data_IF_457816528726
#
_entry.id   IF_457816528726
#
_cell.length_a   1.000
_cell.length_b   1.000
_cell.length_c   1.000
_cell.angle_alpha   90.00
_cell.angle_beta   90.00
_cell.angle_gamma   90.00
#
_symmetry.space_group_name_H-M   'P 1'
#
loop_
_entity.id
_entity.type
_entity.pdbx_description
1 polymer ?
#
# COMPACT_ATOMS: atom_id res chain seq x y z
N UNK A 1 -10.98 -51.86 -32.16
CA UNK A 1 -10.72 -50.68 -31.95
C UNK A 1 -11.01 -50.34 -30.93
N UNK A 2 -12.51 -50.24 -30.10
CA UNK A 2 -12.77 -49.58 -29.51
C UNK A 2 -11.55 -49.85 -28.19
N UNK A 3 -11.17 -50.62 -27.61
CA UNK A 3 -10.33 -51.14 -26.19
C UNK A 3 -8.63 -50.21 -27.02
N UNK A 4 -8.33 -50.25 -27.87
CA UNK A 4 -7.17 -48.93 -28.37
C UNK A 4 -7.44 -47.95 -28.17
N UNK A 5 -8.36 -47.56 -28.00
CA UNK A 5 -9.09 -45.60 -28.08
C UNK A 5 -9.05 -45.67 -26.25
N UNK A 6 -9.63 -46.49 -25.91
CA UNK A 6 -9.93 -46.53 -24.31
C UNK A 6 -8.45 -46.41 -23.39
N UNK A 7 -7.12 -46.80 -24.28
CA UNK A 7 -5.89 -46.96 -23.14
C UNK A 7 -5.27 -46.22 -23.61
N UNK A 8 -5.77 -45.65 -24.84
CA UNK A 8 -4.84 -44.42 -25.07
C UNK A 8 -5.41 -43.06 -24.37
N UNK A 9 -6.74 -42.95 -24.45
CA UNK A 9 -7.25 -41.71 -23.65
C UNK A 9 -6.92 -41.80 -21.98
N UNK A 10 -7.18 -43.44 -21.73
CA UNK A 10 -6.44 -43.30 -19.73
C UNK A 10 -4.71 -43.19 -19.87
N UNK A 11 -3.66 -43.43 -21.54
CA UNK A 11 -2.36 -42.42 -21.19
C UNK A 11 -2.53 -41.12 -20.72
N UNK A 12 -2.83 -40.55 -22.01
CA UNK A 12 -3.25 -39.20 -21.86
C UNK A 12 -3.87 -38.67 -20.87
N UNK A 13 -4.80 -39.07 -20.35
CA UNK A 13 -5.57 -38.54 -19.03
C UNK A 13 -3.97 -38.80 -17.95
N UNK A 14 -3.51 -39.83 -17.87
CA UNK A 14 -2.85 -39.81 -16.55
C UNK A 14 -1.38 -38.92 -17.13
N UNK A 15 -0.97 -38.51 -18.10
CA UNK A 15 0.19 -37.79 -18.67
C UNK A 15 -0.38 -36.54 -17.88
N UNK A 16 -1.83 -36.30 -18.23
CA UNK A 16 -2.37 -34.47 -17.82
C UNK A 16 -2.08 -34.33 -16.52
N UNK A 17 -2.72 -35.50 -15.77
CA UNK A 17 -2.95 -35.30 -14.34
C UNK A 17 -1.09 -35.34 -13.72
N UNK A 18 -0.16 -36.15 -14.51
CA UNK A 18 1.13 -35.79 -13.66
C UNK A 18 1.41 -34.88 -14.38
N UNK A 19 1.27 -33.80 -15.31
CA UNK A 19 1.87 -32.45 -15.84
C UNK A 19 1.13 -31.69 -14.38
N UNK A 20 0.26 -32.02 -14.59
CA UNK A 20 -1.01 -30.91 -13.35
C UNK A 20 -0.32 -30.88 -12.19
N UNK A 21 -0.07 -31.98 -11.54
CA UNK A 21 0.91 -32.02 -10.06
C UNK A 21 2.17 -31.36 -10.06
N UNK A 22 2.90 -31.91 -11.20
CA UNK A 22 4.35 -31.24 -11.22
C UNK A 22 4.47 -29.62 -11.46
N UNK A 23 3.22 -28.79 -12.01
CA UNK A 23 3.11 -27.76 -12.03
C UNK A 23 2.76 -27.07 -10.60
N UNK A 24 1.89 -27.90 -10.49
CA UNK A 24 1.66 -27.79 -8.71
C UNK A 24 2.66 -27.35 -7.73
N UNK A 25 3.50 -28.50 -7.97
CA UNK A 25 4.89 -29.12 -7.01
C UNK A 25 5.44 -27.54 -7.30
N UNK A 26 5.72 -27.20 -8.45
CA UNK A 26 6.56 -26.58 -9.02
C UNK A 26 6.33 -24.82 -8.45
N UNK A 27 5.16 -24.65 -8.66
CA UNK A 27 4.57 -23.66 -7.99
C UNK A 27 4.51 -23.31 -6.00
N UNK A 28 4.21 -24.76 -5.35
CA UNK A 28 4.48 -24.37 -4.52
C UNK A 28 5.80 -24.45 -3.83
N UNK A 29 7.07 -25.25 -4.65
CA UNK A 29 8.40 -24.83 -4.22
C UNK A 29 8.91 -23.39 -4.24
N UNK A 30 8.05 -22.57 -5.43
CA UNK A 30 8.49 -21.36 -5.73
C UNK A 30 7.80 -20.38 -4.53
N UNK A 31 6.69 -20.69 -4.39
CA UNK A 31 6.00 -19.59 -3.18
C UNK A 31 7.17 -19.95 -1.75
N UNK A 32 7.11 -21.18 -1.78
CA UNK A 32 8.15 -21.32 0.02
C UNK A 32 9.54 -21.01 -0.08
N UNK A 33 9.95 -21.16 -1.81
CA UNK A 33 11.17 -19.75 -1.43
C UNK A 33 11.38 -18.84 -1.90
N UNK A 34 10.11 -17.70 -2.04
CA UNK A 34 9.83 -16.58 -2.08
C UNK A 34 9.71 -16.42 -0.64
N UNK A 35 8.75 -17.30 0.06
CA UNK A 35 8.70 -17.04 1.31
C UNK A 35 9.81 -16.83 2.33
N UNK A 36 10.87 -17.98 2.06
CA UNK A 36 12.42 -17.92 2.75
C UNK A 36 12.97 -16.79 2.85
N UNK A 37 12.74 -16.17 1.15
CA UNK A 37 13.67 -15.01 1.02
C UNK A 37 13.17 -13.65 1.48
N UNK A 38 12.15 -13.43 1.59
CA UNK A 38 11.09 -12.57 2.70
C UNK A 38 11.67 -12.89 3.68
N UNK A 39 11.52 -13.82 4.89
CA UNK A 39 11.68 -14.21 6.03
C UNK A 39 12.83 -13.63 6.12
N UNK A 40 14.09 -13.69 5.40
CA UNK A 40 15.78 -13.91 5.39
C UNK A 40 15.94 -12.41 5.50
N UNK A 41 15.12 -11.62 4.37
CA UNK A 41 15.28 -9.73 3.98
C UNK A 41 15.00 -9.20 5.52
N UNK A 42 13.93 -9.89 6.07
CA UNK A 42 13.72 -8.84 7.49
C UNK A 42 14.35 -9.54 8.31
N UNK A 43 15.38 -10.39 8.81
CA UNK A 43 16.08 -10.80 9.34
C UNK A 43 17.36 -9.72 9.20
N UNK A 44 17.81 -10.07 8.48
CA UNK A 44 19.19 -9.37 7.53
C UNK A 44 18.75 -7.69 8.04
N UNK A 45 17.62 -7.16 7.63
CA UNK A 45 17.06 -5.74 7.77
C UNK A 45 16.84 -5.30 8.95
N UNK A 46 16.28 -6.75 10.68
CA UNK A 46 16.35 -6.40 11.89
C UNK A 46 17.96 -5.99 12.37
N UNK A 47 18.97 -6.85 11.74
CA UNK A 47 20.28 -6.50 12.18
C UNK A 47 20.83 -5.09 11.87
N UNK A 48 20.17 -4.73 10.62
CA UNK A 48 20.67 -3.15 9.91
C UNK A 48 20.49 -2.10 10.11
N UNK A 49 19.00 -2.58 10.83
CA UNK A 49 17.96 -1.32 10.87
C UNK A 49 18.76 -0.12 12.28
N UNK A 50 19.55 -1.01 13.17
CA UNK A 50 20.08 -0.15 14.29
C UNK A 50 21.41 0.82 13.66
N UNK A 51 21.63 0.42 12.80
CA UNK A 51 22.85 0.93 12.14
C UNK A 51 22.65 2.28 11.39
N UNK A 52 21.11 2.58 10.66
CA UNK A 52 20.90 3.85 10.42
C UNK A 52 19.84 4.66 10.98
N UNK A 53 20.03 4.37 12.62
CA UNK A 53 19.35 4.79 13.79
C UNK A 53 17.63 4.28 13.55
N UNK A 54 17.66 3.09 13.24
CA UNK A 54 16.43 3.08 12.80
C UNK A 54 15.94 1.92 14.08
N UNK A 55 14.20 1.91 14.38
CA UNK A 55 14.13 0.97 15.25
C UNK A 55 13.18 -0.27 14.65
N UNK A 56 13.22 -1.52 15.08
CA UNK A 56 12.41 -2.14 14.15
C UNK A 56 11.62 -3.11 15.08
N UNK A 57 10.63 -3.66 14.92
CA UNK A 57 9.91 -4.71 15.68
C UNK A 57 9.31 -5.22 14.65
N UNK A 58 9.18 -6.45 14.66
CA UNK A 58 8.48 -7.69 13.78
C UNK A 58 6.66 -7.22 14.01
N UNK A 59 6.59 -7.52 15.68
CA UNK A 59 5.10 -7.52 15.55
C UNK A 59 4.81 -6.29 16.76
N UNK A 60 3.86 -5.40 16.60
CA UNK A 60 3.76 -4.39 17.88
C UNK A 60 2.01 -4.30 17.94
N UNK A 61 1.52 -4.91 19.01
CA UNK A 61 0.16 -5.09 19.38
C UNK A 61 -0.09 -4.08 19.52
N UNK A 62 -1.41 -3.47 18.59
CA UNK A 62 -2.21 -2.03 19.45
C UNK A 62 -1.72 -0.78 18.58
N UNK A 63 0.03 -1.00 18.19
CA UNK A 63 0.36 0.11 17.93
C UNK A 63 -0.63 0.32 16.45
N UNK A 64 -1.05 -0.08 15.02
CA UNK A 64 -1.95 0.17 14.49
C UNK A 64 -3.50 0.58 14.51
N UNK A 65 -4.03 0.74 15.84
CA UNK A 65 -4.94 0.79 16.40
C UNK A 65 -5.46 2.79 16.30
N UNK A 66 -4.47 3.60 16.30
CA UNK A 66 -4.02 4.79 16.18
C UNK A 66 -4.24 5.28 14.66
N UNK A 67 -4.64 4.58 13.43
CA UNK A 67 -4.38 4.90 12.36
C UNK A 67 -5.66 4.25 11.71
N UNK A 68 -6.76 3.73 12.68
CA UNK A 68 -8.38 3.68 12.48
C UNK A 68 -8.67 4.72 11.40
N UNK A 69 -9.60 4.30 10.54
CA UNK A 69 -9.92 5.11 9.25
C UNK A 69 -8.96 6.00 8.88
N UNK A 70 -7.68 5.83 8.55
CA UNK A 70 -6.97 5.87 7.81
C UNK A 70 -6.34 4.79 6.70
N UNK A 71 -6.34 5.50 5.14
CA UNK A 71 -6.05 4.44 4.32
C UNK A 71 -7.30 3.20 4.22
N UNK A 72 -6.44 2.24 4.31
CA UNK A 72 -7.26 1.03 3.86
C UNK A 72 -7.52 0.21 5.31
N UNK A 73 -7.13 1.18 6.60
CA UNK A 73 -7.45 0.30 7.88
C UNK A 73 -9.02 1.02 8.21
N UNK A 74 -9.65 -0.05 9.16
CA UNK A 74 -11.24 -0.09 9.76
C UNK A 74 -10.99 1.24 10.14
N UNK A 75 -12.45 1.56 9.76
CA UNK A 75 -12.76 2.89 10.61
C UNK A 75 -12.80 2.35 12.21
N UNK A 76 -12.77 1.72 12.27
CA UNK A 76 -12.75 1.56 14.53
C UNK A 76 -12.24 -0.03 14.55
N UNK A 77 -11.65 -0.14 16.02
CA UNK A 77 -10.98 -1.06 15.94
C UNK A 77 -10.02 -1.03 17.78
N UNK A 78 -9.57 -2.16 17.87
CA UNK A 78 -8.95 -2.09 19.11
C UNK A 78 -8.05 -3.08 19.14
N UNK A 79 -6.58 -2.78 19.69
CA UNK A 79 -5.40 -3.39 20.02
C UNK A 79 -5.00 -3.73 18.00
N UNK A 80 -5.62 -3.30 17.55
CA UNK A 80 -4.60 -3.51 15.72
C UNK A 80 -3.16 -3.67 15.90
N UNK A 81 -2.72 -4.46 15.49
CA UNK A 81 -1.44 -4.74 15.30
C UNK A 81 -0.51 -4.51 13.93
N UNK A 82 0.84 -3.86 14.07
CA UNK A 82 1.46 -3.51 13.22
C UNK A 82 2.23 -4.61 13.25
N UNK A 83 2.11 -5.07 11.92
CA UNK A 83 3.55 -6.01 11.25
C UNK A 83 4.83 -5.37 11.16
N UNK A 84 5.91 -5.71 11.31
CA UNK A 84 7.05 -5.05 10.61
C UNK A 84 7.07 -3.45 10.59
N UNK A 85 6.86 -3.21 11.98
CA UNK A 85 6.61 -1.84 12.58
C UNK A 85 8.27 -1.63 12.78
N UNK A 86 8.53 -0.04 12.02
CA UNK A 86 9.66 0.59 11.79
C UNK A 86 9.51 2.18 12.20
N UNK A 87 10.50 2.59 12.58
CA UNK A 87 10.26 3.84 13.01
C UNK A 87 11.89 4.58 13.05
N UNK A 88 12.30 5.68 12.44
CA UNK A 88 13.11 6.22 12.40
C UNK A 88 13.57 7.76 11.56
N UNK A 89 14.20 8.06 11.52
CA UNK A 89 14.53 9.40 10.73
C UNK A 89 15.02 9.40 8.98
N UNK A 90 14.16 10.17 8.12
CA UNK A 90 15.05 9.62 6.82
C UNK A 90 14.63 11.48 5.73
N UNK A 91 15.85 11.61 5.51
CA UNK A 91 15.48 12.98 5.29
C UNK A 91 15.34 14.07 5.77
N UNK A 92 15.98 13.65 7.21
CA UNK A 92 15.51 14.72 7.97
C UNK A 92 13.77 15.17 8.48
N UNK A 93 13.42 13.58 8.58
CA UNK A 93 11.51 13.94 8.61
C UNK A 93 11.42 12.54 9.47
N UNK A 94 10.91 12.47 10.95
CA UNK A 94 10.24 11.16 11.31
C UNK A 94 9.75 10.17 10.06
N UNK A 95 9.75 9.60 10.32
CA UNK A 95 8.70 7.99 10.04
C UNK A 95 8.12 7.02 10.45
N UNK A 96 7.69 6.42 10.14
CA UNK A 96 7.16 5.24 10.69
C UNK A 96 6.23 4.37 9.79
N UNK A 97 6.13 3.09 9.15
CA UNK A 97 6.28 1.97 8.57
C UNK A 97 5.78 1.09 9.09
N UNK A 98 4.33 0.23 8.63
CA UNK A 98 4.03 -0.80 9.12
C UNK A 98 3.42 -1.98 7.64
N UNK A 99 3.41 -3.11 8.09
CA UNK A 99 1.85 -3.90 7.86
C UNK A 99 0.96 -4.31 8.38
N UNK A 100 -0.23 -3.67 7.79
CA UNK A 100 -1.40 -4.32 8.13
C UNK A 100 -2.07 -5.44 7.62
N UNK A 101 -2.38 -6.67 8.42
CA UNK A 101 -3.07 -7.59 8.21
C UNK A 101 -4.33 -8.19 8.48
N UNK A 102 -5.89 -8.14 7.84
CA UNK A 102 -7.30 -8.25 8.53
C UNK A 102 -7.39 -9.28 7.27
N UNK A 103 -8.46 -10.07 7.28
CA UNK A 103 -9.69 -10.28 6.25
C UNK A 103 -10.45 -9.90 6.19
N UNK A 104 -10.55 -10.34 4.96
CA UNK A 104 -11.44 -9.69 4.00
C UNK A 104 -13.22 -10.12 3.84
N UNK A 105 -13.80 -9.81 4.68
CA UNK A 105 -15.28 -10.44 5.08
C UNK A 105 -16.03 -10.83 3.20
N UNK A 106 -15.26 -9.77 2.39
CA UNK A 106 -15.69 -9.73 0.69
C UNK A 106 -14.77 -10.90 -0.26
N UNK A 107 -14.28 -11.22 0.66
CA UNK A 107 -13.14 -12.32 -0.25
C UNK A 107 -13.31 -13.50 -0.25
N UNK A 108 -13.60 -14.19 -1.38
CA UNK A 108 -13.99 -15.66 -1.58
C UNK A 108 -13.15 -16.58 -0.25
N UNK A 109 -13.87 -17.16 0.18
CA UNK A 109 -13.38 -18.40 0.73
C UNK A 109 -12.40 -19.37 -0.27
N UNK A 110 -11.02 -19.73 -0.37
CA UNK A 110 -10.41 -20.61 -0.73
C UNK A 110 -10.99 -22.20 0.10
N UNK A 111 -10.80 -23.16 -1.11
CA UNK A 111 -11.19 -23.93 -0.99
C UNK A 111 -11.20 -25.36 0.34
N UNK A 112 -10.31 -24.93 1.26
CA UNK A 112 -9.88 -25.20 2.46
C UNK A 112 -11.16 -24.13 3.40
N UNK A 113 -12.04 -23.63 3.01
CA UNK A 113 -12.67 -22.88 4.01
C UNK A 113 -11.97 -21.55 4.92
N UNK A 114 -10.89 -21.05 4.51
CA UNK A 114 -9.63 -20.74 4.49
C UNK A 114 -10.38 -19.03 3.91
N UNK A 115 -10.70 -18.07 4.98
CA UNK A 115 -10.86 -16.61 4.47
C UNK A 115 -9.29 -16.38 4.64
N UNK A 116 -9.41 -15.35 2.81
CA UNK A 116 -7.84 -14.90 2.42
C UNK A 116 -7.59 -13.68 3.29
N UNK A 117 -6.37 -14.01 3.95
CA UNK A 117 -5.67 -12.89 4.39
C UNK A 117 -5.14 -11.57 3.70
N UNK A 118 -5.69 -10.44 3.59
CA UNK A 118 -5.26 -8.90 3.15
C UNK A 118 -4.17 -8.66 3.89
N UNK A 119 -2.90 -7.94 2.98
CA UNK A 119 -2.01 -7.17 3.64
C UNK A 119 -1.88 -5.89 3.14
N UNK A 120 -2.18 -4.77 4.12
CA UNK A 120 -2.19 -3.30 3.47
C UNK A 120 -0.50 -2.63 4.07
N UNK A 121 0.33 -2.40 3.43
CA UNK A 121 1.42 -1.71 3.70
C UNK A 121 1.53 -0.36 3.04
N UNK A 122 1.59 0.07 4.82
CA UNK A 122 1.28 1.59 5.00
C UNK A 122 2.80 2.54 5.41
N UNK A 123 2.74 3.69 5.25
CA UNK A 123 4.15 4.35 5.32
C UNK A 123 3.52 5.87 5.40
N UNK A 124 4.28 6.43 6.62
CA UNK A 124 3.84 8.11 7.04
C UNK A 124 5.52 8.68 6.85
N UNK A 125 5.08 10.02 7.04
CA UNK A 125 6.55 10.99 7.29
C UNK A 125 5.54 11.84 8.18
N UNK A 126 6.36 12.84 8.91
CA UNK A 126 5.91 13.82 9.81
C UNK A 126 6.30 15.10 9.06
N UNK A 127 4.71 16.01 9.13
CA UNK A 127 4.97 17.02 8.28
C UNK A 127 5.75 18.11 9.37
N UNK A 128 5.72 19.54 8.69
CA UNK A 128 6.07 20.34 9.82
C UNK A 128 5.42 21.38 10.19
N UNK A 129 4.30 20.59 10.14
CA UNK A 129 2.94 21.70 11.20
C UNK A 129 1.67 20.57 10.33
N UNK A 130 0.76 21.18 11.25
CA UNK A 130 -0.76 20.30 11.42
C UNK A 130 -1.27 20.75 9.76
N UNK A 131 -2.17 19.84 9.24
CA UNK A 131 -2.68 19.93 8.11
C UNK A 131 -4.01 19.59 8.55
N UNK A 132 -5.12 19.93 8.01
CA UNK A 132 -6.32 19.67 7.42
C UNK A 132 -6.55 18.03 6.64
N UNK A 133 -7.16 17.47 6.82
CA UNK A 133 -7.54 16.29 5.93
C UNK A 133 -7.80 16.29 4.32
N UNK A 134 -7.05 15.67 4.39
CA UNK A 134 -6.73 15.58 2.41
C UNK A 134 -6.33 14.06 1.99
N UNK A 135 -6.88 13.20 0.74
CA UNK A 135 -6.80 12.45 0.26
C UNK A 135 -6.87 12.49 -1.01
N UNK A 136 -5.74 12.36 -1.19
CA UNK A 136 -5.46 12.36 -3.25
C UNK A 136 -4.90 11.07 -3.65
N UNK A 137 -6.02 10.57 -4.73
CA UNK A 137 -5.70 8.97 -5.10
C UNK A 137 -6.63 8.90 -6.45
N UNK A 138 -6.02 7.64 -6.98
CA UNK A 138 -6.72 7.62 -8.18
C UNK A 138 -8.45 7.26 -8.58
N UNK A 139 -8.73 7.57 -9.48
CA UNK A 139 -10.64 7.51 -9.14
C UNK A 139 -10.84 6.07 -8.96
N UNK A 140 -11.78 5.72 -8.29
CA UNK A 140 -12.37 4.35 -8.23
C UNK A 140 -12.68 3.64 -9.09
N UNK A 141 -12.81 2.08 -9.04
CA UNK A 141 -13.16 1.52 -10.10
C UNK A 141 -14.46 1.81 -10.22
N UNK A 142 -15.50 2.06 -8.99
CA UNK A 142 -16.68 2.15 -9.20
C UNK A 142 -17.09 3.81 -9.49
N UNK A 143 -16.11 4.87 -9.45
CA UNK A 143 -16.68 5.84 -9.76
C UNK A 143 -16.54 6.33 -11.48
N UNK A 144 -15.59 5.35 -12.16
CA UNK A 144 -15.09 5.51 -13.36
C UNK A 144 -16.00 4.61 -13.95
N UNK A 145 -16.49 3.46 -13.88
CA UNK A 145 -18.23 2.45 -14.18
C UNK A 145 -19.51 3.26 -14.16
N UNK A 146 -19.09 4.14 -13.04
CA UNK A 146 -20.97 5.15 -12.88
C UNK A 146 -20.49 6.41 -13.67
N UNK A 147 -19.54 6.48 -14.61
CA UNK A 147 -19.49 8.13 -15.28
C UNK A 147 -19.44 9.36 -13.73
N UNK A 148 -19.47 9.09 -13.16
CA UNK A 148 -19.17 10.10 -11.88
C UNK A 148 -17.99 10.65 -12.46
N UNK A 149 -18.13 12.23 -12.87
CA UNK A 149 -16.86 12.61 -13.87
C UNK A 149 -16.18 13.32 -12.30
N UNK A 150 -15.15 14.32 -12.61
CA UNK A 150 -13.97 14.29 -11.23
C UNK A 150 -14.78 15.66 -10.69
N UNK A 151 -14.84 15.80 -9.56
CA UNK A 151 -15.64 17.15 -8.54
C UNK A 151 -14.38 17.99 -8.97
N UNK A 152 -14.77 19.15 -9.83
CA UNK A 152 -13.91 20.26 -9.73
C UNK A 152 -13.43 20.82 -8.76
N UNK A 153 -12.41 20.78 -8.19
CA UNK A 153 -11.63 21.70 -6.98
C UNK A 153 -10.75 22.37 -7.37
N UNK A 154 -10.19 22.18 -8.33
CA UNK A 154 -8.71 22.63 -9.07
C UNK A 154 -9.10 23.64 -10.27
N UNK A 155 -9.95 23.44 -10.90
CA UNK A 155 -10.44 23.61 -12.13
C UNK A 155 -9.18 23.64 -13.33
N UNK A 156 -8.69 22.29 -12.95
CA UNK A 156 -7.66 22.10 -13.68
C UNK A 156 -7.42 20.47 -14.42
N UNK A 157 -8.22 20.72 -15.85
CA UNK A 157 -8.78 19.49 -16.21
C UNK A 157 -7.86 18.07 -15.95
N UNK A 158 -6.78 18.11 -16.28
CA UNK A 158 -5.58 17.13 -16.40
C UNK A 158 -5.51 16.36 -15.38
N UNK A 159 -5.41 17.23 -14.17
CA UNK A 159 -5.74 16.78 -12.94
C UNK A 159 -6.59 16.30 -12.69
N UNK A 160 -7.42 16.47 -12.42
CA UNK A 160 -8.97 16.33 -12.07
C UNK A 160 -9.04 14.47 -12.72
N UNK A 161 -9.04 14.63 -14.15
CA UNK A 161 -9.20 13.28 -14.81
C UNK A 161 -7.93 12.82 -14.10
N UNK A 162 -6.83 12.88 -13.67
CA UNK A 162 -6.13 11.43 -13.07
C UNK A 162 -6.23 11.06 -12.17
N UNK A 163 -6.86 12.19 -10.42
CA UNK A 163 -6.73 12.31 -9.23
C UNK A 163 -8.08 12.82 -8.98
N UNK A 164 -8.29 11.91 -7.50
CA UNK A 164 -9.76 12.40 -6.96
C UNK A 164 -9.05 13.09 -5.54
N UNK A 165 -9.64 13.97 -5.19
CA UNK A 165 -9.02 14.91 -3.88
C UNK A 165 -10.78 15.05 -3.33
N UNK A 166 -10.39 14.30 -1.80
CA UNK A 166 -11.18 14.08 -0.62
C UNK A 166 -10.93 14.73 0.33
N UNK A 167 -11.86 15.98 0.66
CA UNK A 167 -11.15 16.70 1.78
C UNK A 167 -12.12 17.43 2.99
N UNK A 168 -11.65 18.02 4.13
CA UNK A 168 -12.35 18.71 4.79
C UNK A 168 -12.12 20.27 4.75
N UNK A 169 -11.19 20.76 3.91
CA UNK A 169 -10.91 22.05 4.07
C UNK A 169 -10.37 22.13 2.60
N UNK A 170 -11.01 23.58 1.66
CA UNK A 170 -10.52 23.46 0.44
C UNK A 170 -9.25 24.29 0.24
N UNK A 171 -9.16 25.35 1.20
CA UNK A 171 -7.75 26.32 1.33
C UNK A 171 -6.41 26.00 1.56
N UNK A 172 -6.60 24.88 2.67
CA UNK A 172 -6.00 23.97 2.59
C UNK A 172 -5.43 23.20 1.27
N UNK A 173 -5.93 22.51 0.82
CA UNK A 173 -5.46 21.56 -0.71
C UNK A 173 -5.87 22.64 -1.64
N UNK A 174 -5.97 24.01 -1.79
CA UNK A 174 -5.31 24.89 -2.48
C UNK A 174 -3.71 25.35 -2.39
N UNK A 175 -3.46 25.31 -0.62
CA UNK A 175 -2.29 25.38 -0.58
C UNK A 175 -1.18 24.71 -0.77
N UNK A 176 -1.75 23.36 -0.83
CA UNK A 176 -1.07 22.46 -0.53
C UNK A 176 -0.53 21.49 -2.47
N UNK A 177 -1.89 21.66 -2.74
CA UNK A 177 -2.00 21.49 -4.48
C UNK A 177 -1.38 22.13 -5.43
N UNK A 178 -0.49 23.30 -4.65
CA UNK A 178 0.20 23.96 -5.96
C UNK A 178 0.63 23.60 -7.49
N UNK A 179 0.87 24.37 -8.53
CA UNK A 179 1.15 23.99 -9.63
C UNK A 179 2.42 22.87 -9.77
N UNK A 180 3.66 23.05 -8.89
CA UNK A 180 4.44 22.38 -8.94
C UNK A 180 4.22 21.06 -8.35
N UNK A 181 3.42 21.01 -7.45
CA UNK A 181 2.88 19.63 -6.51
C UNK A 181 2.24 18.73 -7.29
N UNK A 182 1.27 19.11 -8.33
CA UNK A 182 0.22 19.27 -8.89
C UNK A 182 1.10 18.70 -10.50
N UNK A 183 2.17 19.31 -10.98
CA UNK A 183 3.08 18.58 -11.61
C UNK A 183 3.87 17.53 -11.76
N UNK A 184 3.93 17.37 -10.83
CA UNK A 184 4.96 16.71 -9.98
C UNK A 184 4.05 15.24 -10.17
N UNK A 185 2.75 15.27 -9.53
CA UNK A 185 2.18 13.94 -9.41
C UNK A 185 1.35 13.73 -10.91
N UNK A 186 1.24 14.64 -11.36
CA UNK A 186 0.93 13.96 -13.06
C UNK A 186 2.17 13.14 -13.65
N UNK A 187 3.62 13.72 -13.33
CA UNK A 187 4.27 13.18 -14.16
C UNK A 187 5.21 11.88 -13.58
N UNK A 188 4.68 11.46 -12.21
CA UNK A 188 5.75 10.71 -11.38
C UNK A 188 4.83 9.54 -11.24
N UNK A 189 5.37 8.80 -12.39
CA UNK A 189 4.67 6.85 -12.24
C UNK A 189 4.45 6.59 -11.09
N UNK A 190 4.97 7.18 -9.65
CA UNK A 190 4.68 6.46 -8.18
C UNK A 190 3.53 7.03 -7.80
N UNK A 191 2.62 8.26 -8.52
CA UNK A 191 1.41 8.57 -7.87
C UNK A 191 0.44 7.77 -7.83
N UNK A 192 0.34 7.41 -9.51
CA UNK A 192 -0.48 6.79 -9.79
C UNK A 192 -0.93 5.00 -8.66
N UNK A 193 -0.15 4.53 -7.79
CA UNK A 193 0.14 3.59 -7.80
C UNK A 193 0.19 3.96 -5.48
N UNK A 194 0.39 5.47 -5.37
CA UNK A 194 0.54 5.43 -4.16
C UNK A 194 -0.39 6.54 -3.89
N UNK A 195 -1.32 6.45 -3.41
CA UNK A 195 -2.44 7.57 -2.90
C UNK A 195 -1.70 7.74 -1.89
N UNK A 196 -2.17 9.73 -1.34
CA UNK A 196 -1.39 10.35 -0.45
C UNK A 196 -2.84 10.86 -0.04
N UNK A 197 -2.62 10.82 1.79
CA UNK A 197 -3.87 11.23 2.95
C UNK A 197 -2.87 12.05 3.69
N UNK A 198 -3.38 13.56 4.29
CA UNK A 198 -2.62 14.44 5.04
C UNK A 198 -4.04 14.17 6.09
N UNK A 199 -3.36 14.05 7.58
CA UNK A 199 -3.87 13.54 8.67
C UNK A 199 -3.21 13.88 9.79
N UNK A 200 -3.01 15.50 10.64
CA UNK A 200 -2.71 15.86 11.36
C UNK A 200 -0.99 16.44 10.84
N UNK A 201 -0.39 16.16 11.53
CA UNK A 201 1.27 16.84 11.33
C UNK A 201 1.51 15.13 10.15
N UNK A 202 0.77 14.16 9.91
CA UNK A 202 1.47 13.47 9.18
C UNK A 202 0.70 13.30 7.50
N UNK A 203 1.87 12.97 6.58
CA UNK A 203 1.44 12.70 5.21
C UNK A 203 1.66 10.83 5.45
N UNK A 204 0.54 10.29 4.58
CA UNK A 204 0.84 9.00 4.75
C UNK A 204 0.45 8.55 2.89
N UNK A 205 1.44 7.23 2.55
CA UNK A 205 0.75 6.37 1.78
C UNK A 205 0.74 4.80 1.90
N UNK A 206 0.14 3.95 0.96
CA UNK A 206 -0.45 3.08 1.02
C UNK A 206 -0.17 2.20 0.01
N UNK A 207 0.16 0.66 0.15
CA UNK A 207 -0.55 0.07 -1.22
C UNK A 207 -1.38 -0.95 -0.59
N UNK A 208 -1.62 -2.20 -1.50
CA UNK A 208 -2.23 -3.65 -0.96
C UNK A 208 -1.19 -4.35 -1.75
N UNK A 209 -0.86 -5.32 -0.95
CA UNK A 209 0.57 -6.06 -0.97
C UNK A 209 1.38 -6.35 0.58
N UNK A 210 2.36 -7.12 0.86
CA UNK A 210 3.29 -7.50 1.72
C UNK A 210 4.35 -6.75 1.45
N UNK A 211 4.51 -6.44 2.85
CA UNK A 211 5.81 -4.96 3.15
C UNK A 211 6.88 -6.13 3.02
N UNK A 212 8.22 -5.37 2.24
CA UNK A 212 9.33 -6.03 1.67
C UNK A 212 10.17 -4.72 2.89
N UNK A 213 11.70 -5.34 3.46
CA UNK A 213 12.49 -4.21 3.10
C UNK A 213 12.99 -3.51 2.38
N UNK A 214 12.90 -3.53 1.26
CA UNK A 214 13.05 -2.88 -0.25
C UNK A 214 12.20 -2.10 -0.75
N UNK A 215 11.15 -1.69 -0.19
CA UNK A 215 9.83 -1.08 -0.39
C UNK A 215 10.42 0.21 0.32
N UNK A 216 10.86 0.24 1.52
CA UNK A 216 10.24 1.37 2.43
C UNK A 216 11.66 2.34 2.25
N UNK A 217 12.57 2.58 1.45
CA UNK A 217 13.47 3.60 1.22
C UNK A 217 12.60 3.99 -0.51
N UNK A 218 11.98 3.36 -1.17
CA UNK A 218 11.53 3.78 -2.10
C UNK A 218 9.99 4.55 -1.79
N UNK A 219 8.98 4.14 -0.86
CA UNK A 219 8.37 4.58 -0.58
C UNK A 219 8.38 6.41 0.54
N UNK A 220 9.23 6.18 1.37
CA UNK A 220 10.12 7.37 1.79
C UNK A 220 10.38 8.56 1.15
N UNK A 221 11.12 7.56 0.15
CA UNK A 221 11.84 8.92 -1.04
C UNK A 221 10.63 9.80 -1.78
N UNK A 222 9.76 8.88 -1.93
CA UNK A 222 8.35 8.85 -2.94
C UNK A 222 7.71 10.42 -1.70
N UNK A 223 7.14 9.83 -0.58
CA UNK A 223 6.65 11.03 0.44
C UNK A 223 7.52 12.15 0.99
N UNK A 224 8.58 11.90 0.88
CA UNK A 224 9.45 13.45 1.22
C UNK A 224 9.91 14.15 -0.33
N UNK A 225 9.80 13.55 -1.30
CA UNK A 225 9.61 14.28 -2.83
C UNK A 225 8.29 14.99 -2.78
N UNK A 226 7.09 14.77 -2.29
CA UNK A 226 5.72 14.97 -1.95
C UNK A 226 6.27 16.36 -1.09
N UNK A 227 6.58 15.88 0.05
CA UNK A 227 6.25 16.84 1.38
C UNK A 227 7.16 18.10 0.87
N UNK A 228 8.45 18.03 -0.19
CA UNK A 228 9.61 19.08 -0.23
C UNK A 228 8.82 19.97 -1.24
N UNK A 229 7.99 19.49 -1.96
CA UNK A 229 7.47 20.48 -2.81
C UNK A 229 5.96 21.65 -1.96
N UNK A 230 5.53 21.04 -1.13
CA UNK A 230 4.53 21.39 -0.23
C UNK A 230 5.15 22.69 0.22
N UNK A 231 4.32 24.07 -0.19
CA UNK A 231 4.89 24.77 0.86
C UNK A 231 5.10 24.87 2.27
N UNK A 232 5.68 25.31 2.84
CA UNK A 232 5.92 25.76 4.59
C UNK A 232 4.68 26.15 5.04
N UNK A 233 3.89 27.54 4.31
CA UNK A 233 3.07 28.00 4.53
C UNK A 233 1.69 27.25 4.83
N UNK A 234 1.59 26.44 4.11
CA UNK A 234 0.57 25.16 4.28
C UNK A 234 0.01 24.97 5.24
N UNK A 235 1.30 24.45 5.58
CA UNK A 235 1.30 24.04 6.83
C UNK A 235 0.95 24.90 8.53
N UNK A 236 1.33 25.84 8.52
CA UNK A 236 1.09 27.04 8.76
C UNK A 236 -0.74 27.76 9.61
N UNK A 237 -1.41 27.31 8.58
CA UNK A 237 -2.60 27.74 8.20
C UNK A 237 -3.69 26.95 8.82
N UNK A 238 -3.35 25.51 9.40
CA UNK A 238 -4.62 24.75 9.73
C UNK A 238 -4.81 24.84 10.99
#
# INVERSE_FOLDING_TARGET
MGHLIGILVQVVMAALIAWVITLAIKAAKRSNREDERVRQAWADFAEEAPARGWTYERRSPGRATEYCGVGPMPGKGSNLTAWHYTTGEFRGRSFKCFEYRYVNPMSATTDAGNKKLTYESVFLVTAPGQGAYMHIGPPSRLDRALGRGPRKLLDVPEFDEKFRVDRHDEDFVRNVLTDDVRAFLLSDPRAKKNPLRVRDDELFTWYTGILTPQDIEGRLNYLCDVMERIPAQAWAAA
#
